data_IF_580913687453
#
_entry.id   IF_580913687453
#
_cell.length_a   1.000
_cell.length_b   1.000
_cell.length_c   1.000
_cell.angle_alpha   90.00
_cell.angle_beta   90.00
_cell.angle_gamma   90.00
#
_symmetry.space_group_name_H-M   'P 1'
#
loop_
_entity.id
_entity.type
_entity.pdbx_description
1 polymer ?
#
# COMPACT_ATOMS: atom_id res chain seq x y z
N UNK A 1 -32.97 21.00 -22.94
CA UNK A 1 -33.74 22.39 -21.86
C UNK A 1 -33.20 23.75 -22.77
N UNK A 2 -33.86 24.64 -23.06
CA UNK A 2 -33.67 25.74 -23.52
C UNK A 2 -32.76 26.78 -22.16
N UNK A 3 -31.20 27.40 -22.77
CA UNK A 3 -30.76 28.63 -21.63
C UNK A 3 -31.37 29.70 -21.98
N UNK A 4 -31.67 30.36 -20.91
CA UNK A 4 -32.49 31.80 -21.10
C UNK A 4 -31.74 32.67 -21.27
N UNK A 5 -31.86 33.37 -22.42
CA UNK A 5 -31.09 34.75 -22.97
C UNK A 5 -30.92 35.90 -22.04
N UNK A 6 -31.63 36.21 -21.42
CA UNK A 6 -31.98 37.38 -20.76
C UNK A 6 -30.90 37.33 -19.46
N UNK A 7 -30.27 35.77 -19.60
CA UNK A 7 -28.98 36.41 -18.20
C UNK A 7 -27.91 37.10 -18.29
N UNK A 8 -28.03 37.87 -17.50
CA UNK A 8 -26.63 39.27 -17.40
C UNK A 8 -25.54 38.40 -17.51
N UNK A 9 -24.61 39.09 -18.34
CA UNK A 9 -22.59 38.39 -18.13
C UNK A 9 -22.52 38.91 -16.65
N UNK A 10 -22.24 37.95 -16.17
CA UNK A 10 -21.03 37.64 -14.91
C UNK A 10 -19.52 38.52 -14.54
N UNK A 11 -19.47 39.53 -14.04
CA UNK A 11 -18.40 40.47 -14.16
C UNK A 11 -17.62 40.05 -12.62
N UNK A 12 -16.47 39.70 -12.65
CA UNK A 12 -15.75 39.17 -11.70
C UNK A 12 -15.26 40.93 -10.72
N UNK A 13 -15.73 40.88 -9.47
CA UNK A 13 -15.01 42.58 -8.92
C UNK A 13 -13.97 41.31 -7.83
N UNK A 14 -13.19 42.09 -8.11
CA UNK A 14 -11.77 41.44 -7.30
C UNK A 14 -11.57 42.70 -5.98
N UNK A 15 -12.52 43.30 -5.56
CA UNK A 15 -12.12 44.03 -4.62
C UNK A 15 -13.40 44.20 -3.67
N UNK A 16 -13.76 42.86 -3.39
CA UNK A 16 -15.28 42.51 -2.87
C UNK A 16 -14.59 42.12 -1.42
N UNK A 17 -14.77 42.45 -0.18
CA UNK A 17 -14.81 42.38 1.33
C UNK A 17 -15.50 41.05 1.60
N UNK A 18 -14.66 40.04 1.76
CA UNK A 18 -15.25 39.06 2.24
C UNK A 18 -16.68 39.12 3.14
N UNK A 19 -17.91 38.54 2.51
CA UNK A 19 -18.69 38.15 2.96
C UNK A 19 -19.23 36.73 3.88
N UNK A 20 -20.21 36.70 4.89
CA UNK A 20 -20.01 35.26 5.55
C UNK A 20 -21.75 35.66 6.03
N UNK A 21 -22.45 34.58 5.57
CA UNK A 21 -23.81 34.48 6.15
C UNK A 21 -23.93 34.34 7.73
N UNK A 22 -25.27 35.20 8.18
CA UNK A 22 -25.20 35.33 9.63
C UNK A 22 -26.02 33.99 9.96
N UNK A 23 -25.42 33.05 11.35
CA UNK A 23 -25.74 31.70 11.69
C UNK A 23 -27.13 31.65 12.42
N UNK A 24 -28.24 31.30 12.34
CA UNK A 24 -29.49 30.95 12.63
C UNK A 24 -29.47 30.63 14.12
N UNK A 25 -29.68 31.77 15.21
CA UNK A 25 -29.45 30.88 16.64
C UNK A 25 -30.76 30.58 16.96
N UNK A 26 -31.07 29.46 16.51
CA UNK A 26 -32.32 29.38 17.61
C UNK A 26 -33.23 27.83 16.78
N UNK A 27 -32.61 26.75 17.50
CA UNK A 27 -33.71 25.48 17.59
C UNK A 27 -33.62 25.04 19.11
N UNK A 28 -33.84 24.76 20.26
CA UNK A 28 -33.33 23.69 21.50
C UNK A 28 -34.84 23.22 21.30
N UNK A 29 -34.00 21.42 21.44
CA UNK A 29 -35.23 20.37 21.59
C UNK A 29 -35.88 20.52 23.33
N UNK A 30 -37.12 20.74 23.67
CA UNK A 30 -37.18 20.74 24.74
C UNK A 30 -38.10 19.36 25.35
N UNK A 31 -37.67 18.81 27.13
CA UNK A 31 -36.98 17.67 27.42
C UNK A 31 -38.26 16.92 27.23
N UNK A 32 -37.71 15.71 27.39
CA UNK A 32 -39.20 14.64 27.18
C UNK A 32 -39.18 13.93 28.68
N UNK A 33 -40.68 14.15 29.00
CA UNK A 33 -41.43 13.26 30.36
C UNK A 33 -40.77 12.12 30.48
N UNK A 34 -40.56 11.97 31.70
CA UNK A 34 -39.76 10.58 32.61
C UNK A 34 -41.13 9.63 32.72
N UNK A 35 -40.95 8.42 32.86
CA UNK A 35 -41.60 7.05 33.94
C UNK A 35 -40.88 6.01 33.86
N UNK A 36 -41.15 5.58 35.15
CA UNK A 36 -40.47 4.35 35.63
C UNK A 36 -39.53 3.29 35.03
N UNK A 37 -38.57 2.71 35.69
CA UNK A 37 -37.54 1.88 35.53
C UNK A 37 -38.00 0.26 36.83
N UNK A 38 -38.37 -1.11 35.64
CA UNK A 38 -38.07 -2.02 36.77
C UNK A 38 -36.57 -2.98 36.94
N UNK A 39 -36.51 -3.85 37.66
CA UNK A 39 -35.02 -4.18 38.07
C UNK A 39 -34.12 -4.99 37.19
N UNK A 40 -32.86 -5.60 37.78
CA UNK A 40 -32.36 -6.67 37.22
C UNK A 40 -32.40 -7.91 37.98
N UNK A 41 -31.44 -9.01 38.23
CA UNK A 41 -31.00 -9.64 36.76
C UNK A 41 -31.72 -11.04 36.57
N UNK A 42 -31.76 -12.14 35.98
CA UNK A 42 -31.59 -13.68 36.33
C UNK A 42 -30.55 -13.79 35.56
N UNK A 43 -30.14 -15.39 35.49
CA UNK A 43 -29.11 -15.94 35.21
C UNK A 43 -28.83 -16.96 33.87
N UNK A 44 -27.89 -17.61 33.36
CA UNK A 44 -28.22 -18.16 31.74
C UNK A 44 -28.85 -19.67 31.93
N UNK A 45 -29.46 -19.76 30.73
CA UNK A 45 -30.21 -20.97 30.06
C UNK A 45 -29.02 -21.83 29.51
N UNK A 46 -28.80 -23.11 29.96
CA UNK A 46 -28.19 -24.03 29.23
C UNK A 46 -28.70 -24.58 27.98
N UNK A 47 -27.66 -25.12 26.83
CA UNK A 47 -28.22 -25.88 25.36
C UNK A 47 -28.81 -27.14 25.49
N UNK A 48 -29.85 -27.73 25.02
CA UNK A 48 -30.57 -28.63 24.52
C UNK A 48 -29.27 -29.88 23.89
N UNK A 49 -29.53 -31.24 24.28
CA UNK A 49 -28.17 -31.84 23.44
C UNK A 49 -28.75 -32.64 22.10
N UNK A 50 -27.60 -33.34 21.48
CA UNK A 50 -27.79 -34.42 20.53
C UNK A 50 -28.65 -35.53 20.89
N UNK A 51 -29.02 -35.99 19.76
CA UNK A 51 -29.80 -37.46 19.46
C UNK A 51 -28.56 -38.24 19.41
N UNK A 52 -28.93 -39.97 19.90
CA UNK A 52 -27.92 -40.84 20.17
C UNK A 52 -27.43 -41.07 18.99
N UNK A 53 -27.03 -42.72 18.78
CA UNK A 53 -26.30 -43.33 17.71
C UNK A 53 -26.89 -44.50 17.73
N UNK A 54 -27.22 -45.09 16.52
CA UNK A 54 -27.76 -46.73 16.22
C UNK A 54 -26.42 -47.75 15.75
N UNK A 55 -26.22 -48.84 16.05
CA UNK A 55 -25.27 -49.65 15.49
C UNK A 55 -25.56 -50.73 14.53
N UNK A 56 -24.59 -50.49 13.56
CA UNK A 56 -24.54 -51.72 12.43
C UNK A 56 -22.95 -52.17 11.77
N UNK A 57 -22.87 -53.24 12.30
CA UNK A 57 -21.37 -54.06 12.17
C UNK A 57 -20.95 -54.66 11.27
N UNK A 58 -19.89 -54.26 10.59
CA UNK A 58 -18.84 -55.34 9.78
C UNK A 58 -19.05 -56.48 9.09
N UNK A 59 -18.59 -56.57 7.85
CA UNK A 59 -17.44 -56.75 7.54
C UNK A 59 -16.09 -56.26 6.84
N UNK A 60 -15.09 -55.73 7.17
CA UNK A 60 -13.81 -55.95 7.58
C UNK A 60 -13.03 -56.71 5.67
N UNK A 61 -11.96 -55.50 4.94
CA UNK A 61 -10.60 -56.06 5.15
C UNK A 61 -9.64 -54.50 5.09
N UNK A 62 -8.32 -54.93 5.32
CA UNK A 62 -7.34 -53.97 5.55
C UNK A 62 -6.22 -53.59 4.36
N UNK A 63 -5.90 -52.64 4.70
CA UNK A 63 -4.86 -52.63 3.60
C UNK A 63 -4.06 -51.49 5.01
N UNK A 64 -2.36 -51.49 4.96
CA UNK A 64 -1.69 -50.81 6.04
C UNK A 64 -0.92 -49.57 5.38
N UNK A 65 -0.59 -48.44 6.32
CA UNK A 65 0.39 -47.58 6.16
C UNK A 65 1.94 -47.45 7.39
N UNK A 66 3.09 -47.10 6.61
CA UNK A 66 3.74 -47.38 7.59
C UNK A 66 4.47 -45.41 8.33
N UNK A 67 4.58 -45.16 9.81
CA UNK A 67 4.81 -44.17 10.09
C UNK A 67 6.23 -44.01 10.52
N UNK A 68 6.53 -42.76 10.51
CA UNK A 68 8.17 -42.44 10.67
C UNK A 68 8.85 -42.47 12.38
N UNK A 69 9.85 -42.81 11.92
CA UNK A 69 11.14 -43.23 13.74
C UNK A 69 12.30 -42.68 12.78
N UNK A 70 13.86 -42.54 13.91
CA UNK A 70 13.67 -41.36 14.34
C UNK A 70 15.18 -41.05 13.91
N UNK A 71 15.47 -39.66 14.63
CA UNK A 71 16.80 -38.66 14.18
C UNK A 71 18.40 -39.30 14.75
N UNK A 72 19.16 -39.15 13.69
CA UNK A 72 20.72 -39.02 14.87
C UNK A 72 21.52 -37.70 14.56
N UNK A 73 22.40 -37.15 15.38
CA UNK A 73 22.87 -35.76 15.60
C UNK A 73 24.71 -36.06 15.12
N UNK A 74 25.00 -35.39 13.99
CA UNK A 74 26.44 -34.98 13.89
C UNK A 74 26.59 -33.58 13.52
N UNK A 75 27.51 -32.76 14.00
CA UNK A 75 28.06 -31.33 14.23
C UNK A 75 29.19 -31.22 13.14
N UNK A 76 29.21 -30.25 12.76
CA UNK A 76 30.49 -29.31 12.24
C UNK A 76 30.94 -29.54 11.13
N UNK A 77 32.10 -28.45 10.47
CA UNK A 77 32.51 -27.71 9.74
C UNK A 77 31.97 -27.12 8.09
N UNK A 78 32.50 -26.04 7.36
CA UNK A 78 31.81 -25.35 6.70
C UNK A 78 32.63 -25.65 5.24
N UNK A 79 31.81 -25.67 4.35
CA UNK A 79 32.13 -24.77 2.89
C UNK A 79 30.71 -24.07 2.85
N UNK A 80 30.76 -22.93 2.35
CA UNK A 80 29.73 -22.20 1.70
C UNK A 80 29.81 -22.41 -0.33
N UNK A 81 29.72 -23.62 -1.21
CA UNK A 81 30.09 -23.24 -2.38
C UNK A 81 28.46 -22.69 -2.82
N UNK A 82 29.10 -21.88 -4.20
CA UNK A 82 28.11 -21.44 -4.68
C UNK A 82 26.49 -22.12 -5.67
N UNK A 83 25.75 -21.91 -4.52
CA UNK A 83 24.88 -22.87 -5.54
C UNK A 83 24.19 -21.68 -6.95
N UNK A 84 24.71 -21.74 -7.92
CA UNK A 84 24.43 -21.19 -9.20
C UNK A 84 23.24 -22.42 -9.92
N UNK A 85 22.37 -22.52 -9.73
CA UNK A 85 21.29 -22.93 -10.41
C UNK A 85 21.07 -22.42 -11.67
N UNK A 86 21.53 -22.94 -12.99
CA UNK A 86 21.36 -22.06 -14.02
C UNK A 86 20.46 -22.72 -14.62
N UNK A 87 19.34 -21.87 -15.36
CA UNK A 87 18.20 -22.37 -15.83
C UNK A 87 19.02 -21.94 -17.28
N UNK A 88 19.14 -23.74 -18.05
CA UNK A 88 20.14 -23.13 -19.80
C UNK A 88 18.78 -23.30 -20.29
N UNK A 89 17.79 -22.50 -20.15
CA UNK A 89 16.87 -22.49 -21.33
C UNK A 89 16.69 -20.92 -21.37
N UNK A 90 17.47 -19.76 -21.51
CA UNK A 90 17.28 -18.45 -21.67
C UNK A 90 18.60 -18.06 -22.59
N UNK A 91 18.15 -18.43 -24.60
CA UNK A 91 18.98 -17.81 -25.78
C UNK A 91 19.17 -16.16 -24.76
N UNK A 92 19.93 -15.05 -25.17
CA UNK A 92 20.00 -13.95 -24.83
C UNK A 92 19.67 -13.82 -26.19
N UNK A 93 18.65 -12.38 -25.90
CA UNK A 93 17.88 -11.34 -26.82
C UNK A 93 18.69 -10.58 -27.81
N UNK A 94 18.62 -10.23 -29.06
CA UNK A 94 19.22 -9.92 -30.12
C UNK A 94 19.21 -8.61 -29.75
N UNK A 95 20.27 -7.53 -30.23
CA UNK A 95 20.38 -6.47 -29.93
C UNK A 95 19.60 -5.06 -31.12
N UNK A 96 18.66 -6.12 -31.69
CA UNK A 96 17.78 -5.82 -32.51
C UNK A 96 15.74 -6.15 -31.99
N UNK A 97 16.00 -6.68 -30.92
CA UNK A 97 14.92 -6.98 -30.01
C UNK A 97 14.96 -5.96 -29.08
N UNK A 98 16.09 -5.68 -29.09
CA UNK A 98 16.28 -4.69 -27.54
C UNK A 98 15.66 -3.26 -27.68
N UNK A 99 14.52 -2.73 -27.32
CA UNK A 99 13.81 -1.19 -27.83
C UNK A 99 14.93 -0.22 -27.41
N UNK A 100 14.66 0.67 -28.49
CA UNK A 100 15.44 1.81 -28.14
C UNK A 100 14.75 2.41 -27.10
N UNK A 101 16.06 2.88 -26.47
CA UNK A 101 15.95 3.39 -24.47
C UNK A 101 14.99 4.85 -24.64
N UNK A 102 14.20 5.12 -24.61
CA UNK A 102 13.18 6.18 -24.62
C UNK A 102 13.95 7.21 -24.10
N UNK A 103 14.54 8.38 -24.30
CA UNK A 103 15.22 9.35 -23.50
C UNK A 103 13.79 10.56 -22.78
N UNK A 104 12.35 10.42 -22.98
CA UNK A 104 11.74 10.63 -21.77
C UNK A 104 11.99 10.79 -20.56
N UNK A 105 11.58 11.81 -19.81
CA UNK A 105 11.33 11.30 -18.61
C UNK A 105 10.14 10.49 -18.20
N UNK A 106 10.23 9.94 -17.26
CA UNK A 106 9.05 8.89 -16.49
C UNK A 106 8.34 9.67 -15.53
N UNK A 107 7.20 9.91 -14.42
CA UNK A 107 6.88 9.81 -13.89
C UNK A 107 5.51 9.43 -13.01
N UNK A 108 5.75 9.06 -12.45
CA UNK A 108 4.49 7.96 -11.62
C UNK A 108 3.09 8.95 -11.00
N UNK A 109 2.22 8.39 -11.65
CA UNK A 109 0.67 9.74 -10.57
C UNK A 109 -0.43 8.82 -10.20
N UNK A 110 0.09 8.73 -9.12
CA UNK A 110 -1.01 8.09 -8.01
C UNK A 110 -2.91 9.07 -8.01
N UNK A 111 -4.07 8.28 -8.17
CA UNK A 111 -5.12 9.04 -8.12
C UNK A 111 -5.81 8.79 -6.56
N UNK A 112 -5.92 9.36 -5.43
CA UNK A 112 -6.37 9.42 -4.18
C UNK A 112 -7.65 10.35 -4.11
N UNK A 113 -8.47 9.59 -3.13
CA UNK A 113 -9.99 10.26 -2.58
C UNK A 113 -10.76 9.08 -2.76
N UNK A 114 -11.75 9.73 -1.96
CA UNK A 114 -12.90 9.10 -1.04
C UNK A 114 -13.63 8.16 -2.19
N UNK A 115 -14.14 7.22 -1.63
CA UNK A 115 -15.23 5.58 -2.48
C UNK A 115 -16.37 7.01 -3.36
N UNK A 116 -16.82 6.06 -4.42
CA UNK A 116 -17.43 7.17 -5.63
C UNK A 116 -17.05 8.86 -6.26
N UNK A 117 -16.11 9.26 -5.17
CA UNK A 117 -15.34 10.43 -5.96
C UNK A 117 -15.13 10.35 -7.50
N UNK A 118 -15.14 9.31 -8.29
CA UNK A 118 -14.83 8.68 -9.41
C UNK A 118 -13.72 8.66 -10.08
N UNK A 119 -12.36 8.38 -9.09
CA UNK A 119 -10.95 8.02 -9.60
C UNK A 119 -10.58 7.03 -10.52
N UNK A 120 -11.33 5.75 -10.53
CA UNK A 120 -11.23 4.94 -12.07
C UNK A 120 -12.11 5.49 -13.20
N UNK A 121 -12.73 6.03 -13.04
CA UNK A 121 -13.47 7.16 -14.01
C UNK A 121 -13.03 8.24 -14.64
N UNK A 122 -12.06 9.16 -14.25
CA UNK A 122 -11.27 9.55 -13.99
C UNK A 122 -9.44 8.83 -15.11
N UNK A 123 -9.14 7.84 -14.19
CA UNK A 123 -7.98 7.76 -14.95
C UNK A 123 -8.46 6.95 -15.85
N UNK A 124 -9.70 6.08 -16.66
CA UNK A 124 -9.84 5.47 -17.45
C UNK A 124 -10.29 6.88 -18.61
N UNK A 125 -11.20 7.80 -18.46
CA UNK A 125 -10.93 9.02 -18.98
C UNK A 125 -9.84 9.37 -19.87
N UNK A 126 -8.58 9.71 -18.63
CA UNK A 126 -7.63 9.58 -19.22
C UNK A 126 -7.09 9.26 -20.38
N UNK A 127 -7.06 7.90 -20.34
CA UNK A 127 -6.46 6.85 -21.20
C UNK A 127 -7.38 6.97 -22.18
N UNK A 128 -8.58 7.05 -22.39
CA UNK A 128 -9.72 6.81 -23.43
C UNK A 128 -8.94 8.61 -24.24
N UNK A 129 -8.93 9.71 -23.68
CA UNK A 129 -8.52 10.83 -24.54
C UNK A 129 -7.27 10.92 -25.30
N UNK A 130 -6.62 10.15 -24.52
CA UNK A 130 -5.22 10.07 -24.90
C UNK A 130 -4.67 8.45 -25.64
N UNK A 131 -6.11 8.42 -26.59
CA UNK A 131 -6.14 7.17 -27.40
C UNK A 131 -5.31 5.90 -27.10
N UNK A 132 -5.05 5.59 -25.86
CA UNK A 132 -4.53 4.53 -25.57
C UNK A 132 -5.14 3.09 -25.50
N UNK A 133 -6.52 3.39 -25.81
CA UNK A 133 -7.50 2.37 -25.45
C UNK A 133 -8.44 2.41 -27.12
N UNK A 134 -7.92 1.12 -27.69
CA UNK A 134 -8.69 0.69 -28.89
C UNK A 134 -10.26 1.01 -28.78
N UNK A 135 -11.13 1.65 -29.71
CA UNK A 135 -12.43 1.85 -29.74
C UNK A 135 -13.08 0.20 -29.73
N UNK A 136 -12.48 -0.28 -30.01
CA UNK A 136 -13.05 -1.70 -29.94
C UNK A 136 -13.40 -2.43 -28.89
N UNK A 137 -12.50 -1.80 -27.77
CA UNK A 137 -12.04 -2.10 -26.41
C UNK A 137 -12.84 -2.02 -25.43
N UNK A 138 -13.11 -0.24 -25.27
CA UNK A 138 -14.20 0.00 -25.34
C UNK A 138 -15.50 -0.18 -25.56
N UNK A 139 -15.80 -0.41 -26.95
CA UNK A 139 -16.65 -1.27 -27.11
C UNK A 139 -17.66 -2.43 -26.35
N UNK A 140 -16.59 -2.84 -26.41
CA UNK A 140 -16.49 -4.52 -25.69
C UNK A 140 -16.71 -4.29 -24.18
N UNK A 141 -16.31 -2.90 -23.28
CA UNK A 141 -16.64 -2.91 -21.82
C UNK A 141 -17.78 -2.04 -22.02
N UNK A 142 -18.23 -1.29 -22.57
CA UNK A 142 -19.83 -0.73 -22.28
C UNK A 142 -20.94 -1.83 -22.54
N UNK A 143 -20.63 -3.21 -23.64
CA UNK A 143 -21.50 -4.00 -24.02
C UNK A 143 -21.74 -4.73 -22.43
N UNK A 144 -20.43 -5.09 -21.76
CA UNK A 144 -20.17 -5.77 -20.77
C UNK A 144 -20.72 -5.27 -19.57
N UNK A 145 -20.18 -3.64 -18.95
CA UNK A 145 -20.90 -2.71 -17.94
C UNK A 145 -22.49 -3.01 -18.55
N UNK A 146 -23.11 -2.51 -19.59
CA UNK A 146 -24.30 -2.60 -19.83
C UNK A 146 -25.52 -4.21 -19.40
N UNK A 147 -25.07 -5.18 -19.99
CA UNK A 147 -24.91 -7.18 -19.13
C UNK A 147 -24.80 -7.01 -17.82
N UNK A 148 -23.94 -6.00 -17.06
CA UNK A 148 -24.07 -6.16 -15.46
C UNK A 148 -24.92 -4.65 -15.26
N UNK A 149 -26.15 -4.42 -15.60
CA UNK A 149 -26.83 -3.21 -15.71
C UNK A 149 -26.14 -1.87 -14.99
N UNK A 150 -24.83 -1.67 -15.27
CA UNK A 150 -23.76 -0.67 -15.01
C UNK A 150 -23.37 0.53 -16.30
N UNK A 151 -24.45 0.51 -17.50
CA UNK A 151 -24.22 1.75 -18.58
C UNK A 151 -22.96 2.44 -18.23
N UNK A 152 -22.76 3.24 -16.78
CA UNK A 152 -21.80 4.51 -16.93
C UNK A 152 -20.59 4.14 -16.39
N UNK A 153 -19.98 3.04 -16.05
CA UNK A 153 -18.87 2.34 -15.53
C UNK A 153 -18.03 1.81 -16.50
N UNK A 154 -18.23 1.91 -17.74
CA UNK A 154 -17.78 1.76 -18.86
C UNK A 154 -15.91 2.12 -19.12
N UNK A 155 -15.88 3.28 -18.78
CA UNK A 155 -14.54 3.84 -18.09
C UNK A 155 -14.13 2.98 -17.09
N UNK A 156 -14.44 2.64 -16.02
CA UNK A 156 -13.97 2.38 -14.76
C UNK A 156 -13.14 0.66 -14.85
N UNK A 157 -13.63 0.35 -15.87
CA UNK A 157 -13.76 -0.80 -16.53
C UNK A 157 -12.58 -1.11 -16.96
N UNK A 158 -12.29 0.07 -17.76
CA UNK A 158 -10.48 0.12 -18.05
C UNK A 158 -9.52 -0.19 -17.26
N UNK A 159 -9.60 0.65 -16.03
CA UNK A 159 -8.98 0.10 -14.69
C UNK A 159 -8.98 -1.33 -14.02
N UNK A 160 -9.83 -1.40 -13.81
CA UNK A 160 -11.05 -2.44 -13.27
C UNK A 160 -10.56 -3.78 -14.09
N UNK A 161 -9.44 -4.22 -13.70
CA UNK A 161 -9.29 -5.50 -14.73
C UNK A 161 -10.07 -7.16 -13.48
N UNK A 162 -10.03 -6.76 -12.43
CA UNK A 162 -10.52 -7.92 -11.77
C UNK A 162 -12.21 -8.16 -11.73
N UNK A 163 -12.36 -9.32 -11.71
CA UNK A 163 -13.47 -9.64 -11.51
C UNK A 163 -14.51 -9.21 -10.71
N UNK A 164 -13.64 -9.54 -9.56
CA UNK A 164 -14.45 -8.98 -8.12
C UNK A 164 -14.88 -7.47 -8.16
N UNK A 165 -13.50 -7.02 -9.04
CA UNK A 165 -13.63 -5.14 -9.00
C UNK A 165 -15.00 -4.59 -9.71
N UNK A 166 -15.14 -5.39 -10.82
CA UNK A 166 -16.17 -5.36 -11.94
C UNK A 166 -17.50 -5.97 -11.63
N UNK A 167 -17.31 -6.65 -10.74
CA UNK A 167 -18.79 -7.31 -9.65
C UNK A 167 -19.39 -6.24 -8.77
N UNK A 168 -18.12 -5.67 -7.33
CA UNK A 168 -18.53 -4.81 -6.63
C UNK A 168 -18.48 -3.53 -7.35
N UNK A 169 -17.96 -3.22 -7.82
CA UNK A 169 -18.16 -1.63 -8.53
C UNK A 169 -17.04 -0.49 -7.71
N UNK A 170 -15.96 -1.33 -7.03
CA UNK A 170 -14.97 -1.15 -6.33
C UNK A 170 -13.32 -1.28 -6.72
N UNK A 171 -12.67 -0.33 -7.17
CA UNK A 171 -11.18 -1.33 -7.15
C UNK A 171 -10.77 -1.28 -5.77
N UNK A 172 -10.20 -2.57 -5.86
CA UNK A 172 -9.81 -3.44 -4.59
C UNK A 172 -7.73 -3.05 -4.96
N UNK A 173 -7.69 -3.60 -6.00
CA UNK A 173 -6.20 -3.52 -5.99
C UNK A 173 -5.48 -2.17 -6.44
N UNK A 174 -4.08 -1.70 -6.56
CA UNK A 174 -4.10 -0.58 -8.05
C UNK A 174 -3.56 -0.56 -8.92
N UNK A 175 -4.66 -0.02 -9.93
CA UNK A 175 -4.76 -0.16 -11.11
C UNK A 175 -3.87 -0.05 -12.11
N UNK A 176 -2.85 -0.28 -12.53
CA UNK A 176 -1.65 0.17 -13.26
C UNK A 176 -2.43 0.50 -15.11
N UNK A 177 -1.80 1.56 -15.47
CA UNK A 177 -2.12 1.92 -16.65
C UNK A 177 -1.28 2.99 -17.48
N UNK A 178 -0.66 3.11 -17.98
CA UNK A 178 0.45 3.94 -19.04
C UNK A 178 -0.06 5.08 -19.88
N UNK A 179 0.30 5.92 -20.59
CA UNK A 179 0.12 7.00 -21.38
C UNK A 179 1.22 7.81 -21.97
N UNK A 180 1.46 8.36 -23.17
CA UNK A 180 2.25 9.39 -23.42
C UNK A 180 2.06 10.31 -23.60
N UNK A 181 2.71 11.83 -23.42
CA UNK A 181 3.11 12.77 -23.92
C UNK A 181 3.57 13.15 -24.91
N UNK A 182 4.08 14.38 -25.73
CA UNK A 182 5.29 14.46 -26.81
C UNK A 182 6.56 14.88 -25.66
N UNK A 183 6.23 15.22 -24.72
CA UNK A 183 7.63 15.81 -23.29
C UNK A 183 7.75 14.66 -22.48
N UNK A 184 6.90 13.73 -21.67
CA UNK A 184 6.90 13.06 -20.52
C UNK A 184 6.47 11.37 -20.92
N UNK A 185 6.54 10.50 -20.13
CA UNK A 185 5.79 9.45 -20.36
C UNK A 185 4.99 9.32 -18.54
N UNK A 186 4.26 8.84 -19.00
CA UNK A 186 3.23 8.77 -17.30
C UNK A 186 2.79 7.49 -17.37
N UNK A 187 3.33 7.01 -16.05
CA UNK A 187 2.51 5.84 -15.77
C UNK A 187 1.48 6.39 -14.42
N UNK A 188 0.21 5.51 -14.61
CA UNK A 188 -1.28 6.12 -13.74
C UNK A 188 -1.23 4.74 -13.08
N UNK A 189 -1.42 5.41 -11.24
CA UNK A 189 -1.72 4.20 -10.34
C UNK A 189 -3.04 4.46 -10.17
N UNK A 190 -4.20 4.01 -10.05
CA UNK A 190 -5.60 4.13 -9.39
C UNK A 190 -5.46 3.51 -8.26
N UNK A 191 -5.76 4.56 -7.40
CA UNK A 191 -5.65 4.12 -5.65
C UNK A 191 -6.84 3.45 -5.31
N UNK A 192 -7.36 2.60 -4.18
CA UNK A 192 -8.98 2.09 -4.10
C UNK A 192 -8.93 3.39 -2.50
N UNK A 193 -10.14 3.51 -3.41
CA UNK A 193 -11.10 4.74 -2.28
C UNK A 193 -11.77 4.15 -0.64
N UNK A 194 -11.56 2.41 -0.47
CA UNK A 194 -12.23 1.86 0.56
C UNK A 194 -11.47 1.61 1.55
N UNK A 195 -11.56 2.23 2.78
CA UNK A 195 -11.19 2.26 4.21
C UNK A 195 -10.76 0.74 4.08
N UNK A 196 -11.17 -0.60 4.06
CA UNK A 196 -10.70 -1.54 3.86
C UNK A 196 -9.38 -2.08 2.70
N UNK A 197 -9.01 -1.14 2.29
CA UNK A 197 -8.32 -1.41 0.95
C UNK A 197 -7.30 0.15 1.25
N UNK A 198 -7.21 0.86 2.27
CA UNK A 198 -6.47 1.95 2.87
C UNK A 198 -5.28 1.40 3.18
N UNK A 199 -5.20 -0.09 3.44
CA UNK A 199 -4.05 -0.97 2.96
C UNK A 199 -3.53 -0.17 1.59
N UNK A 200 -3.89 -1.01 0.29
CA UNK A 200 -3.21 -1.43 -0.89
C UNK A 200 -2.59 -0.11 -1.30
N UNK A 201 -3.37 1.11 -1.49
CA UNK A 201 -2.45 2.32 -1.61
C UNK A 201 -1.08 2.99 -1.60
N UNK A 202 -0.45 2.36 -0.37
CA UNK A 202 1.49 2.58 -0.72
C UNK A 202 1.94 1.82 -1.63
N UNK A 203 0.92 1.07 -2.12
CA UNK A 203 2.22 0.54 -3.56
C UNK A 203 1.83 1.25 -4.39
N UNK A 204 0.96 1.77 -4.60
CA UNK A 204 0.26 2.96 -5.55
C UNK A 204 1.48 3.89 -5.11
N UNK A 205 1.56 4.79 -3.88
CA UNK A 205 1.52 5.83 -3.37
C UNK A 205 2.88 6.59 -3.10
N UNK A 206 3.69 5.26 -3.04
CA UNK A 206 5.22 5.19 -2.97
C UNK A 206 5.85 4.98 -3.79
N UNK A 207 5.40 4.39 -4.62
CA UNK A 207 5.92 4.21 -5.97
C UNK A 207 5.46 6.04 -6.90
N UNK A 208 5.03 6.68 -6.54
CA UNK A 208 4.40 7.92 -7.20
C UNK A 208 4.83 9.00 -6.86
N UNK A 209 5.79 10.07 -7.80
CA UNK A 209 5.95 11.60 -7.51
C UNK A 209 5.17 12.25 -7.47
N UNK A 210 3.77 12.39 -7.99
CA UNK A 210 2.51 13.16 -8.07
C UNK A 210 1.44 12.48 -7.41
N UNK A 211 0.59 13.17 -6.33
CA UNK A 211 -0.50 12.45 -6.27
C UNK A 211 -1.95 13.87 -6.13
N UNK A 212 -2.92 13.13 -7.48
CA UNK A 212 -3.32 13.55 -7.35
C UNK A 212 -4.94 13.31 -6.59
N UNK A 213 -5.45 14.25 -6.02
CA UNK A 213 -6.27 14.48 -5.42
C UNK A 213 -7.72 14.64 -5.92
N UNK A 214 -8.48 13.83 -5.46
CA UNK A 214 -9.98 13.81 -6.42
C UNK A 214 -10.96 13.96 -5.59
N UNK A 215 -11.95 15.08 -5.96
CA UNK A 215 -12.72 15.06 -4.67
C UNK A 215 -14.33 15.25 -5.09
N UNK A 216 -15.17 15.08 -4.84
CA UNK A 216 -16.77 14.63 -5.37
C UNK A 216 -17.43 16.18 -5.09
N UNK A 217 -17.88 17.44 -6.15
CA UNK A 217 -18.67 18.14 -6.19
C UNK A 217 -20.02 18.24 -6.07
N UNK A 218 -20.47 16.94 -5.24
CA UNK A 218 -21.96 16.80 -4.87
C UNK A 218 -21.79 16.84 -3.40
N UNK A 219 -23.75 17.94 -3.05
CA UNK A 219 -24.11 17.59 -1.31
C UNK A 219 -23.98 16.49 -1.52
N UNK A 220 -23.68 16.18 -0.05
CA UNK A 220 -23.96 14.92 0.69
C UNK A 220 -22.18 14.20 0.60
N UNK A 221 -21.79 14.00 -0.79
CA UNK A 221 -20.56 13.13 -1.25
C UNK A 221 -19.22 13.98 -0.13
N UNK A 222 -19.51 15.18 -0.77
CA UNK A 222 -18.76 16.62 0.09
C UNK A 222 -18.78 16.48 1.74
N UNK A 223 -20.02 16.30 2.06
CA UNK A 223 -19.66 16.48 3.12
C UNK A 223 -19.74 15.31 3.99
N UNK A 224 -19.48 14.15 3.86
CA UNK A 224 -18.77 12.92 4.05
C UNK A 224 -17.91 12.60 3.49
N UNK A 225 -16.83 13.50 2.97
CA UNK A 225 -15.45 13.45 2.59
C UNK A 225 -14.61 14.27 3.58
N UNK A 226 -15.74 15.06 4.58
CA UNK A 226 -15.07 15.85 6.20
C UNK A 226 -14.26 15.25 6.86
N UNK A 227 -13.80 14.01 6.81
CA UNK A 227 -12.86 13.22 7.49
C UNK A 227 -11.94 12.94 7.23
N UNK A 228 -11.11 13.98 8.21
CA UNK A 228 -9.26 14.43 8.21
C UNK A 228 -8.17 13.22 6.82
N UNK A 229 -8.20 13.97 5.80
CA UNK A 229 -7.27 13.23 4.93
C UNK A 229 -5.56 12.80 5.25
N UNK A 230 -5.67 11.35 5.62
CA UNK A 230 -4.22 10.89 6.48
C UNK A 230 -4.02 10.15 5.51
N UNK A 231 -2.55 10.35 4.77
CA UNK A 231 -1.98 9.24 3.73
C UNK A 231 -1.42 7.98 4.43
N UNK A 232 -2.07 6.96 4.63
CA UNK A 232 -1.20 5.95 5.29
C UNK A 232 -2.66 4.71 5.15
N UNK A 233 -1.88 3.69 3.95
CA UNK A 233 -1.34 3.46 3.03
C UNK A 233 -0.61 2.06 2.99
N UNK A 234 -0.87 0.85 2.31
CA UNK A 234 -0.07 -0.64 1.77
C UNK A 234 -0.31 -1.26 0.39
N UNK A 235 -0.40 -2.24 0.08
CA UNK A 235 -0.28 -2.86 -1.24
C UNK A 235 -1.12 -3.11 -2.76
N UNK A 236 -1.36 -4.06 -3.05
CA UNK A 236 -0.22 -4.99 -4.21
C UNK A 236 -0.46 -5.12 -5.56
N UNK A 237 0.61 -5.44 -6.25
CA UNK A 237 1.01 -6.20 -7.53
C UNK A 237 2.27 -5.72 -8.68
N UNK A 238 2.57 -6.35 -9.32
CA UNK A 238 4.17 -6.86 -9.23
C UNK A 238 5.30 -5.99 -10.84
N UNK A 239 5.06 -4.65 -10.06
CA UNK A 239 6.20 -4.21 -11.03
C UNK A 239 6.70 -3.49 -9.79
N UNK A 240 8.44 -3.41 -10.41
CA UNK A 240 8.88 -2.34 -9.22
C UNK A 240 9.40 -1.33 -9.72
N UNK A 241 9.76 -0.21 -8.62
CA UNK A 241 10.41 0.93 -8.91
C UNK A 241 12.27 0.80 -8.72
N UNK A 242 12.91 1.46 -9.62
CA UNK A 242 14.04 1.61 -9.48
C UNK A 242 14.45 3.16 -8.82
N UNK A 243 14.86 2.63 -7.27
CA UNK A 243 14.46 4.07 -6.47
C UNK A 243 15.76 4.52 -6.25
N UNK A 244 17.29 3.93 -7.10
CA UNK A 244 18.35 4.49 -7.12
C UNK A 244 19.60 3.75 -7.76
N UNK A 245 20.61 4.19 -8.36
CA UNK A 245 21.09 3.75 -9.46
C UNK A 245 20.78 3.14 -10.67
N UNK A 246 21.33 2.25 -11.79
CA UNK A 246 21.33 1.76 -12.59
C UNK A 246 21.16 0.33 -12.85
N UNK A 247 19.74 -0.25 -13.11
CA UNK A 247 19.45 -1.47 -13.09
C UNK A 247 19.83 -1.93 -14.53
N UNK A 248 20.77 -2.74 -15.29
CA UNK A 248 21.59 -3.47 -16.45
C UNK A 248 20.85 -5.20 -16.37
N UNK A 249 20.55 -5.08 -17.88
CA UNK A 249 19.96 -6.70 -17.94
C UNK A 249 21.52 -7.68 -18.04
N UNK A 250 21.84 -8.86 -17.11
CA UNK A 250 23.41 -8.92 -16.70
C UNK A 250 23.80 -9.13 -15.19
N UNK A 251 23.28 -7.69 -14.27
CA UNK A 251 24.06 -7.31 -13.01
C UNK A 251 23.59 -8.14 -12.14
N UNK A 252 24.78 -8.69 -11.26
CA UNK A 252 24.73 -9.36 -10.07
C UNK A 252 24.57 -8.33 -9.10
N UNK A 253 23.38 -8.66 -8.44
CA UNK A 253 22.75 -8.28 -7.31
C UNK A 253 22.57 -9.30 -5.90
N UNK A 254 21.98 -8.63 -5.17
CA UNK A 254 22.11 -9.16 -3.66
C UNK A 254 20.38 -8.83 -3.01
N UNK A 255 19.13 -9.41 -2.78
CA UNK A 255 18.30 -10.05 -2.26
C UNK A 255 18.22 -9.45 -0.57
N UNK A 256 18.00 -8.29 -0.20
CA UNK A 256 17.93 -8.44 1.28
C UNK A 256 16.43 -8.50 2.00
N UNK A 257 16.20 -9.19 2.62
CA UNK A 257 17.36 -9.22 3.76
C UNK A 257 17.98 -10.45 4.15
N UNK A 258 17.32 -11.73 2.76
CA UNK A 258 18.22 -12.94 2.81
C UNK A 258 19.82 -12.83 2.88
N UNK A 259 19.71 -12.25 2.25
CA UNK A 259 21.45 -12.19 1.32
C UNK A 259 21.58 -12.80 0.53
N UNK A 260 20.60 -13.64 -0.29
CA UNK A 260 20.68 -14.24 -2.03
C UNK A 260 21.35 -13.09 -2.47
N UNK A 261 22.43 -14.41 -3.34
CA UNK A 261 22.50 -13.73 -4.63
C UNK A 261 22.19 -13.98 -6.20
N UNK A 262 22.03 -13.27 -6.99
CA UNK A 262 20.88 -13.42 -8.39
C UNK A 262 21.76 -12.45 -9.12
N UNK A 263 21.49 -13.26 -10.67
CA UNK A 263 21.80 -12.28 -11.37
C UNK A 263 20.14 -11.52 -12.47
N UNK A 264 20.34 -10.45 -12.98
CA UNK A 264 18.79 -9.99 -13.56
C UNK A 264 19.27 -11.04 -14.90
N UNK A 265 18.14 -11.43 -15.33
CA UNK A 265 18.51 -12.17 -16.54
C UNK A 265 18.09 -11.36 -17.71
N UNK A 266 16.40 -10.76 -17.96
CA UNK A 266 16.50 -9.50 -18.54
C UNK A 266 15.49 -8.47 -17.92
N UNK A 267 15.53 -6.96 -18.22
CA UNK A 267 14.54 -6.27 -17.68
C UNK A 267 13.74 -5.96 -18.42
N UNK A 268 12.71 -5.22 -18.33
CA UNK A 268 11.44 -5.22 -19.13
C UNK A 268 10.69 -3.63 -18.87
N UNK A 269 10.84 -2.75 -19.46
CA UNK A 269 9.87 -1.93 -19.27
C UNK A 269 8.97 -1.30 -19.99
N UNK A 270 7.74 -1.63 -19.39
CA UNK A 270 6.33 -1.38 -20.54
C UNK A 270 5.90 -2.19 -21.45
N UNK A 271 6.57 -3.96 -20.89
CA UNK A 271 6.28 -5.16 -21.91
C UNK A 271 7.39 -5.18 -23.06
N UNK A 272 8.34 -4.38 -22.75
CA UNK A 272 9.40 -3.91 -23.73
C UNK A 272 10.26 -4.76 -23.57
N UNK A 273 11.42 -5.50 -23.96
CA UNK A 273 12.81 -5.94 -23.32
C UNK A 273 13.68 -4.82 -23.51
N UNK A 274 14.50 -4.45 -22.27
CA UNK A 274 15.39 -2.98 -22.44
C UNK A 274 16.97 -3.29 -21.78
N UNK A 275 17.99 -2.44 -21.89
CA UNK A 275 19.41 -3.12 -21.37
C UNK A 275 19.47 -2.58 -20.07
N UNK A 276 19.52 -1.00 -19.80
CA UNK A 276 19.11 -0.20 -19.01
C UNK A 276 18.16 0.21 -18.36
N UNK A 277 17.81 0.49 -17.07
CA UNK A 277 16.77 1.28 -16.45
C UNK A 277 17.14 2.03 -15.44
N UNK A 278 16.56 3.24 -15.81
CA UNK A 278 16.64 4.68 -14.84
C UNK A 278 16.08 4.95 -13.05
N UNK A 279 16.29 5.50 -12.56
CA UNK A 279 15.73 5.74 -11.38
C UNK A 279 13.94 6.83 -11.84
N UNK A 280 13.10 6.07 -10.81
CA UNK A 280 12.03 5.98 -11.22
C UNK A 280 11.00 5.51 -12.37
N UNK A 281 12.12 4.71 -13.05
CA UNK A 281 11.53 3.74 -13.89
C UNK A 281 10.32 2.44 -13.20
N UNK A 282 9.11 2.41 -13.70
CA UNK A 282 8.56 0.78 -13.01
C UNK A 282 9.65 -0.41 -14.00
N UNK A 283 10.05 -1.30 -13.50
CA UNK A 283 10.13 -2.42 -14.30
C UNK A 283 9.90 -3.67 -13.68
N UNK A 284 9.90 -4.42 -14.75
CA UNK A 284 9.34 -6.05 -14.87
C UNK A 284 10.68 -6.75 -14.77
N UNK A 285 11.49 -6.99 -14.07
CA UNK A 285 12.43 -7.84 -14.15
C UNK A 285 12.59 -9.60 -13.91
N UNK A 286 12.50 -10.40 -14.97
CA UNK A 286 13.18 -12.05 -14.72
C UNK A 286 14.86 -12.10 -13.86
N UNK A 287 14.77 -12.40 -12.82
CA UNK A 287 15.86 -13.16 -12.18
C UNK A 287 16.46 -14.26 -12.40
N UNK A 288 17.59 -14.76 -12.37
CA UNK A 288 18.27 -16.18 -12.23
C UNK A 288 18.13 -17.14 -11.10
N UNK A 289 16.71 -16.71 -10.43
CA UNK A 289 16.72 -17.70 -8.93
C UNK A 289 15.22 -17.59 -8.48
N UNK A 290 14.81 -19.25 -8.47
CA UNK A 290 13.98 -19.56 -7.81
C UNK A 290 12.76 -18.42 -7.86
N UNK A 291 11.74 -17.92 -7.63
CA UNK A 291 10.55 -17.39 -7.57
C UNK A 291 10.20 -18.04 -6.05
N UNK A 292 10.05 -18.90 -5.29
CA UNK A 292 9.83 -20.00 -4.22
C UNK A 292 10.65 -18.92 -2.80
N UNK A 293 12.06 -18.33 -3.27
CA UNK A 293 12.76 -18.00 -2.12
C UNK A 293 12.42 -15.82 -2.38
N UNK A 294 11.51 -15.37 -2.97
CA UNK A 294 11.49 -14.26 -2.84
C UNK A 294 9.74 -13.68 -2.09
N UNK A 295 9.72 -12.70 -1.15
CA UNK A 295 8.95 -12.03 -0.86
C UNK A 295 8.90 -10.81 -1.11
N UNK A 296 7.72 -10.58 -1.26
CA UNK A 296 6.84 -8.91 -1.36
C UNK A 296 7.67 -7.90 -0.63
N UNK A 297 8.31 -6.82 -0.72
CA UNK A 297 9.19 -6.13 0.53
C UNK A 297 10.76 -6.24 0.22
N UNK A 298 11.35 -7.75 -0.20
CA UNK A 298 12.62 -7.65 -0.24
C UNK A 298 13.25 -6.58 -1.21
N UNK A 299 14.39 -6.19 -1.16
CA UNK A 299 15.26 -5.41 -1.67
C UNK A 299 16.05 -5.60 -1.84
N UNK A 300 16.04 -5.16 -3.65
CA UNK A 300 16.58 -5.85 -4.77
C UNK A 300 18.21 -4.51 -4.41
N UNK A 301 19.77 -4.90 -4.24
CA UNK A 301 21.06 -3.89 -3.63
C UNK A 301 21.90 -4.29 -5.13
N UNK A 302 22.81 -3.65 -5.99
CA UNK A 302 23.59 -4.32 -6.37
C UNK A 302 25.19 -4.71 -5.82
N UNK A 303 25.49 -5.58 -6.19
CA UNK A 303 26.48 -6.86 -5.52
C UNK A 303 27.47 -6.08 -4.74
N UNK A 304 27.88 -4.78 -5.24
CA UNK A 304 29.02 -3.92 -4.79
C UNK A 304 28.52 -3.15 -3.31
N UNK A 305 27.65 -2.72 -3.55
CA UNK A 305 26.14 -1.77 -2.59
C UNK A 305 25.88 -2.78 -1.43
N UNK A 306 25.73 -4.26 -1.74
CA UNK A 306 25.23 -5.13 -0.41
C UNK A 306 25.84 -5.08 1.17
N UNK A 307 26.97 -4.48 1.27
CA UNK A 307 27.27 -4.18 2.86
C UNK A 307 26.55 -3.09 3.21
N UNK A 308 26.24 -1.89 2.54
CA UNK A 308 25.45 -0.93 2.94
C UNK A 308 24.04 -1.08 3.99
N UNK A 309 23.30 -1.74 2.64
CA UNK A 309 21.90 -2.17 3.32
C UNK A 309 21.82 -3.36 4.09
N UNK A 310 21.38 -2.08 4.97
CA UNK A 310 21.74 -3.45 6.49
C UNK A 310 20.32 -3.78 6.74
N UNK A 311 19.80 -5.29 6.92
CA UNK A 311 18.96 -6.00 7.56
C UNK A 311 18.61 -5.52 8.94
N UNK A 312 17.89 -5.23 9.59
CA UNK A 312 17.33 -4.98 10.81
C UNK A 312 15.70 -5.24 11.21
N UNK A 313 15.93 -5.61 13.10
CA UNK A 313 14.98 -5.87 13.56
C UNK A 313 14.93 -4.82 14.56
N UNK A 314 15.91 -4.06 14.69
CA UNK A 314 15.50 -2.83 15.76
C UNK A 314 15.79 -1.76 15.01
N UNK A 315 14.97 -1.06 15.48
CA UNK A 315 15.12 0.84 14.53
C UNK A 315 14.54 2.00 15.57
N UNK A 316 15.32 3.04 15.32
CA UNK A 316 14.92 4.43 16.02
C UNK A 316 14.07 5.31 14.83
N UNK A 317 13.02 5.61 15.24
CA UNK A 317 11.99 6.49 14.42
C UNK A 317 11.37 7.43 15.11
N UNK A 318 11.44 8.67 14.27
CA UNK A 318 10.11 9.84 15.03
C UNK A 318 9.01 9.58 14.23
N UNK A 319 8.00 9.31 15.26
CA UNK A 319 6.77 9.13 14.61
C UNK A 319 5.94 10.79 15.39
N UNK A 320 4.40 10.52 14.12
CA UNK A 320 3.87 11.67 14.91
C UNK A 320 2.86 10.23 15.29
N UNK A 321 2.05 10.52 16.53
CA UNK A 321 1.15 9.79 16.57
C UNK A 321 -0.34 10.67 16.41
N UNK A 322 -0.92 10.30 15.10
CA UNK A 322 -2.09 10.87 14.37
C UNK A 322 -3.23 10.43 14.61
N UNK A 323 -3.50 9.38 14.91
CA UNK A 323 -4.96 9.11 15.75
C UNK A 323 -5.33 7.79 16.33
N UNK A 324 -5.55 8.46 17.61
CA UNK A 324 -5.87 7.29 18.80
C UNK A 324 -7.08 6.32 18.39
N UNK A 325 -7.10 5.09 18.69
CA UNK A 325 -8.33 4.16 18.91
C UNK A 325 -8.93 4.17 19.86
N UNK A 326 -10.40 3.93 19.67
CA UNK A 326 -11.77 4.83 20.86
C UNK A 326 -11.23 3.63 22.70
N UNK A 327 -10.62 2.50 21.97
CA UNK A 327 -10.14 1.23 23.01
C UNK A 327 -8.99 1.61 23.47
N UNK A 328 -8.15 2.22 22.91
CA UNK A 328 -6.69 2.07 23.42
C UNK A 328 -6.01 3.59 22.79
N UNK A 329 -6.50 5.17 23.95
CA UNK A 329 -6.31 6.26 23.88
C UNK A 329 -4.98 6.74 23.92
N UNK A 330 -3.98 5.80 24.34
CA UNK A 330 -2.26 6.15 24.36
C UNK A 330 -1.72 5.69 23.94
N UNK A 331 -0.61 6.11 23.37
CA UNK A 331 0.50 5.26 22.71
C UNK A 331 1.55 4.89 23.79
N UNK A 332 1.88 3.66 23.98
CA UNK A 332 2.59 3.11 25.63
C UNK A 332 3.57 2.15 24.80
N UNK A 333 4.67 2.08 25.70
CA UNK A 333 5.63 0.78 25.30
C UNK A 333 4.95 -0.45 25.16
N UNK A 334 5.43 -1.48 24.66
CA UNK A 334 4.43 -2.44 24.46
C UNK A 334 3.41 -2.22 23.27
N UNK A 335 2.57 -1.23 22.40
CA UNK A 335 1.83 -1.25 21.74
C UNK A 335 2.16 -2.40 20.55
N UNK A 336 1.26 -2.79 20.23
CA UNK A 336 1.70 -3.44 18.84
C UNK A 336 0.74 -2.70 17.81
N UNK A 337 1.91 -2.85 16.47
CA UNK A 337 0.72 -2.37 15.64
C UNK A 337 1.67 -2.94 13.69
N UNK A 338 1.09 -2.60 12.93
CA UNK A 338 1.27 -2.89 11.29
C UNK A 338 2.56 -1.86 11.25
N UNK A 339 3.71 -2.00 10.82
CA UNK A 339 4.97 -1.19 10.73
C UNK A 339 4.59 -1.43 8.82
N UNK A 340 4.21 -0.33 8.26
CA UNK A 340 4.00 -0.15 6.70
C UNK A 340 5.21 0.74 6.05
N UNK A 341 6.53 0.22 5.78
CA UNK A 341 7.43 0.82 4.80
C UNK A 341 7.83 0.51 3.73
N UNK A 342 7.84 1.37 2.57
CA UNK A 342 7.54 0.93 1.41
C UNK A 342 6.44 0.34 0.98
N UNK A 343 7.30 -0.90 0.12
CA UNK A 343 6.30 -2.25 0.10
C UNK A 343 5.98 -3.20 1.13
N UNK A 344 6.63 -2.76 2.19
CA UNK A 344 6.62 -3.78 3.18
C UNK A 344 5.49 -3.69 4.45
N UNK A 345 5.05 -5.04 4.55
CA UNK A 345 3.59 -4.76 5.73
C UNK A 345 4.72 -5.75 6.74
N UNK A 346 5.03 -5.42 7.67
CA UNK A 346 5.31 -6.28 8.80
C UNK A 346 4.96 -5.67 10.54
N UNK A 347 4.62 -6.82 11.41
CA UNK A 347 4.42 -6.66 12.83
C UNK A 347 5.35 -6.02 13.40
N UNK A 348 5.33 -5.12 14.19
CA UNK A 348 6.48 -4.30 14.96
C UNK A 348 5.72 -4.50 16.45
N UNK A 349 6.72 -3.94 17.25
CA UNK A 349 5.98 -4.12 18.99
C UNK A 349 7.08 -2.56 18.97
N UNK A 350 6.03 -1.33 19.75
CA UNK A 350 7.02 -0.60 20.18
C UNK A 350 7.71 -0.49 21.68
N UNK A 351 9.05 -1.05 21.22
CA UNK A 351 9.62 -1.16 22.72
C UNK A 351 10.07 -0.08 23.78
N UNK A 352 9.90 0.81 23.36
CA UNK A 352 10.47 2.32 24.73
C UNK A 352 10.06 3.43 23.55
N UNK A 353 9.44 4.50 24.58
CA UNK A 353 9.43 5.36 23.84
C UNK A 353 10.71 6.49 24.31
N UNK A 354 11.38 6.88 24.00
CA UNK A 354 12.60 7.68 24.24
C UNK A 354 11.99 9.28 24.88
N UNK A 355 11.79 9.91 23.83
CA UNK A 355 11.60 11.74 23.86
C UNK A 355 10.87 12.23 23.30
N UNK A 356 10.40 13.25 23.56
CA UNK A 356 8.60 13.72 22.91
C UNK A 356 9.61 15.02 21.99
N UNK A 357 8.81 15.31 20.61
CA UNK A 357 9.51 16.18 20.05
C UNK A 357 8.37 17.41 19.70
N UNK A 358 8.71 18.85 19.88
CA UNK A 358 7.99 19.38 19.93
C UNK A 358 7.14 19.95 18.71
N UNK A 359 6.26 19.54 18.03
CA UNK A 359 5.62 19.59 16.52
C UNK A 359 5.96 21.38 15.98
N UNK A 360 6.28 22.19 16.65
CA UNK A 360 6.14 23.39 15.93
C UNK A 360 7.96 23.97 15.96
N UNK A 361 8.63 23.29 16.40
CA UNK A 361 10.37 23.66 17.12
C UNK A 361 11.16 22.17 15.77
N UNK A 362 10.60 21.22 15.94
CA UNK A 362 10.91 19.42 15.01
C UNK A 362 12.23 19.30 16.22
N UNK A 363 12.29 19.97 17.64
CA UNK A 363 13.39 19.39 18.62
C UNK A 363 13.07 18.35 19.59
N UNK A 364 14.10 17.21 19.82
CA UNK A 364 13.76 16.46 20.42
C UNK A 364 13.95 17.07 22.21
N UNK A 365 12.44 16.94 23.08
CA UNK A 365 13.27 17.27 24.01
C UNK A 365 13.52 16.15 25.38
N UNK A 366 14.26 16.64 25.99
CA UNK A 366 15.36 16.11 27.21
C UNK A 366 14.37 15.29 28.28
N UNK A 367 13.17 15.32 28.08
CA UNK A 367 12.08 14.41 29.51
C UNK A 367 11.90 13.62 28.85
N UNK A 368 12.33 12.00 29.46
CA UNK A 368 11.74 10.62 29.41
C UNK A 368 10.16 10.83 29.61
N UNK A 369 9.37 9.94 28.62
CA UNK A 369 7.65 9.90 28.10
C UNK A 369 8.00 8.59 28.76
N UNK A 370 6.13 7.98 28.80
CA UNK A 370 5.97 6.72 29.49
C UNK A 370 4.49 6.84 28.42
N UNK A 371 4.36 7.77 28.23
CA UNK A 371 2.80 7.55 27.40
C UNK A 371 2.80 8.71 26.00
N UNK A 372 2.24 8.87 24.95
CA UNK A 372 1.97 9.87 24.12
C UNK A 372 -0.08 9.76 23.82
N UNK A 373 0.20 11.35 23.88
CA UNK A 373 -1.86 11.30 23.09
C UNK A 373 -1.42 11.84 21.77
N UNK A 374 -2.97 11.33 21.15
CA UNK A 374 -2.84 11.65 19.49
C UNK A 374 -2.56 13.32 19.32
N UNK A 375 -2.15 14.05 18.32
CA UNK A 375 -1.65 15.09 18.45
C UNK A 375 0.07 14.98 18.37
N UNK A 376 0.95 14.41 19.31
CA UNK A 376 2.09 14.65 20.12
C UNK A 376 2.94 13.73 18.98
N UNK A 377 4.21 14.20 18.27
CA UNK A 377 5.40 13.79 18.05
C UNK A 377 6.41 12.99 19.38
N UNK A 378 6.58 11.78 18.93
CA UNK A 378 7.73 11.29 19.95
C UNK A 378 8.95 10.35 19.36
N UNK A 379 9.91 10.31 19.37
CA UNK A 379 10.78 9.42 19.32
C UNK A 379 10.88 7.91 20.11
N UNK A 380 10.73 6.84 18.95
CA UNK A 380 10.14 5.79 20.09
C UNK A 380 11.69 4.45 19.19
N UNK A 381 11.56 3.31 19.99
CA UNK A 381 12.18 2.22 19.49
C UNK A 381 11.27 1.02 19.06
N UNK A 382 11.16 0.95 17.63
CA UNK A 382 10.58 -0.03 17.48
C UNK A 382 11.84 -1.28 16.92
N UNK A 383 10.37 -2.61 17.45
CA UNK A 383 11.38 -3.95 17.15
C UNK A 383 10.13 -4.52 16.33
N UNK A 384 11.06 -5.07 15.42
CA UNK A 384 9.85 -6.03 14.01
C UNK A 384 10.43 -7.55 14.13
N UNK A 385 9.24 -7.69 13.96
CA UNK A 385 8.74 -9.52 14.34
C UNK A 385 9.83 -10.30 13.64
N UNK A 386 10.09 -9.96 12.05
CA UNK A 386 10.77 -10.23 10.92
C UNK A 386 11.90 -9.05 10.35
N UNK A 387 13.36 -9.85 10.10
CA UNK A 387 13.83 -8.78 9.71
C UNK A 387 13.82 -7.83 8.48
N UNK A 388 13.51 -6.62 8.44
CA UNK A 388 14.04 -5.90 7.23
C UNK A 388 14.56 -5.07 6.71
N UNK A 389 14.70 -5.10 5.33
CA UNK A 389 15.90 -3.97 5.11
C UNK A 389 15.30 -2.82 4.76
N UNK A 390 15.77 -1.99 5.25
CA UNK A 390 15.12 -0.33 5.86
C UNK A 390 16.77 0.87 5.40
N UNK A 391 16.51 1.66 5.26
CA UNK A 391 17.39 3.21 5.42
C UNK A 391 16.95 3.83 6.33
N UNK A 392 18.11 5.07 6.61
CA UNK A 392 17.71 6.11 7.05
C UNK A 392 17.20 6.87 6.64
N UNK A 393 16.34 8.31 7.03
CA UNK A 393 15.48 9.29 6.10
C UNK A 393 16.50 9.62 5.41
N UNK A 394 17.46 10.55 6.06
CA UNK A 394 18.53 11.55 5.58
C UNK A 394 19.36 10.89 4.24
N UNK A 395 19.66 9.61 4.22
CA UNK A 395 20.18 8.88 3.37
C UNK A 395 19.44 8.24 1.80
N UNK A 396 18.31 7.88 1.90
CA UNK A 396 16.90 7.44 1.24
C UNK A 396 15.40 8.03 1.76
N UNK A 397 15.17 9.27 1.67
CA UNK A 397 13.46 9.51 2.38
C UNK A 397 13.28 8.77 1.75
N UNK A 398 13.25 7.88 0.73
CA UNK A 398 11.68 6.96 0.04
C UNK A 398 11.64 5.79 1.02
N UNK A 399 13.00 5.00 1.38
CA UNK A 399 12.87 4.36 1.94
C UNK A 399 12.60 4.41 4.00
N UNK A 400 13.28 5.59 4.21
CA UNK A 400 13.09 6.37 5.34
C UNK A 400 11.96 6.73 5.85
N UNK A 401 10.77 6.64 4.87
CA UNK A 401 9.76 7.30 5.63
C UNK A 401 8.47 5.93 6.31
N UNK A 402 7.81 5.58 6.90
CA UNK A 402 7.24 4.64 7.52
C UNK A 402 5.74 4.79 8.32
N UNK A 403 4.85 4.68 8.68
CA UNK A 403 3.66 4.42 8.97
C UNK A 403 3.03 3.42 9.39
N UNK A 404 2.59 3.90 10.92
CA UNK A 404 1.92 2.52 11.79
C UNK A 404 0.23 2.36 11.59
N UNK A 405 -0.11 1.20 11.41
CA UNK A 405 -1.86 0.59 11.42
C UNK A 405 -1.91 -0.19 12.53
N UNK A 406 -3.24 0.46 13.21
CA UNK A 406 -3.74 -1.01 13.77
C UNK A 406 -5.03 -0.87 13.49
N UNK A 407 -5.96 -2.06 13.75
CA UNK A 407 -7.63 -2.21 12.95
C UNK A 407 -7.92 -1.24 12.07
N UNK A 408 -6.90 -1.69 11.10
CA UNK A 408 -7.43 -0.44 10.06
C UNK A 408 -6.99 0.84 10.03
N UNK A 409 -7.35 1.59 11.12
CA UNK A 409 -6.97 3.46 11.10
C UNK A 409 -5.24 3.48 11.30
N UNK A 410 -4.76 4.52 10.92
CA UNK A 410 -3.62 5.17 11.16
C UNK A 410 -3.72 5.50 12.48
N UNK A 411 -2.27 4.71 12.75
CA UNK A 411 -2.41 5.58 14.57
C UNK A 411 -0.79 6.84 14.39
N UNK A 412 0.18 6.20 13.73
CA UNK A 412 1.31 7.14 13.27
C UNK A 412 1.53 7.08 12.21
N UNK A 413 2.51 8.21 11.33
CA UNK A 413 3.35 8.63 10.33
C UNK A 413 4.62 8.86 11.15
N UNK A 414 5.84 8.70 10.50
CA UNK A 414 7.18 8.95 11.18
C UNK A 414 8.09 8.63 9.82
N UNK A 415 9.49 8.83 10.50
CA UNK A 415 10.61 8.75 9.88
C UNK A 415 11.91 7.87 10.67
N UNK A 416 12.63 7.34 9.61
CA UNK A 416 14.07 6.40 10.47
C UNK A 416 14.78 7.43 10.57
N UNK A 417 15.33 7.61 12.02
CA UNK A 417 16.30 8.57 12.31
C UNK A 417 17.46 7.59 12.51
N UNK A 418 17.71 6.27 12.61
CA UNK A 418 18.42 5.21 12.82
C UNK A 418 18.51 4.14 13.15
N UNK A 419 19.23 3.23 12.55
CA UNK A 419 18.74 1.78 12.42
C UNK A 419 19.87 1.31 13.68
N UNK A 420 19.21 0.32 14.16
CA UNK A 420 19.78 -0.52 15.42
C UNK A 420 20.48 -1.81 15.15
N UNK A 421 21.00 -2.42 14.14
CA UNK A 421 21.56 -3.79 13.62
C UNK A 421 22.32 -4.08 14.79
N UNK A 422 22.06 -5.81 14.64
CA UNK A 422 22.41 -6.10 15.94
C UNK A 422 24.04 -6.58 15.30
N UNK A 423 25.44 -6.14 16.11
CA UNK A 423 26.66 -6.90 15.68
C UNK A 423 26.30 -8.18 16.18
N UNK A 424 27.09 -8.53 14.76
CA UNK A 424 27.01 -10.41 15.20
C UNK A 424 27.96 -10.37 16.04
#
# INVERSE_FOLDING_TARGET
MSLNPNAKTFSFNPAASSWTPPVPSQILPKPKPAAAAPAPPAAPVAAPPAPPAEVVASPNKAAAAPAPKPVEEKKAAAVVEDAVVADEDFEPLTDEEIGEEDPREHINVVLIGHVDAGKSTLSGNILYLMDQVDKRTIERFEKEAKARNRDSWFLAFIMDTGEEERAKGKTVEVGRAQFDTPNKRFTILDAPGHKNYVPNMIQGAAQADVGILVISARKGEFETADVSFKSSILHESDSDVVESGVLTTGAKIVLKPTSLRTTVAQVYINDKPVRTAKPGENVTMRLTCGLEEITKGFVLVGAAEADEAKSVTKLVAQIAFVEALEHRPLLTAGYKAILHCHTIAQECTITKLLRPIDPKTGEALKKKVMFAKAGQSVVVRLEVDQSICVETFDKLPQMGRLTLRDEGKTIAVGKILKLETKAA
#
